data_IF_355178339997
#
_entry.id   IF_355178339997
#
_cell.length_a   1.000
_cell.length_b   1.000
_cell.length_c   1.000
_cell.angle_alpha   90.00
_cell.angle_beta   90.00
_cell.angle_gamma   90.00
#
_symmetry.space_group_name_H-M   'P 1'
#
loop_
_entity.id
_entity.type
_entity.pdbx_description
1 polymer ?
#
# COMPACT_ATOMS: atom_id res chain seq x y z
N UNK A 1 -1.21 -66.54 31.83
CA UNK A 1 -1.99 -65.16 31.26
C UNK A 1 -2.02 -65.51 29.78
N UNK A 2 -3.11 -65.18 28.80
CA UNK A 2 -2.97 -66.30 27.77
C UNK A 2 -2.72 -64.74 26.86
N UNK A 3 -1.54 -64.90 26.17
CA UNK A 3 -0.71 -63.79 25.54
C UNK A 3 -1.57 -63.58 23.85
N UNK A 4 -2.50 -64.07 24.04
CA UNK A 4 -4.10 -63.34 22.72
C UNK A 4 -5.03 -61.92 23.72
N UNK A 5 -5.43 -62.15 24.77
CA UNK A 5 -6.12 -61.09 26.06
C UNK A 5 -5.02 -60.01 26.51
N UNK A 6 -3.61 -60.44 26.23
CA UNK A 6 -2.73 -59.02 26.73
C UNK A 6 -2.52 -58.13 25.05
N UNK A 7 -2.89 -58.25 24.10
CA UNK A 7 -2.80 -58.23 22.93
C UNK A 7 -3.99 -57.46 22.49
N UNK A 8 -5.10 -57.83 22.78
CA UNK A 8 -6.25 -57.30 22.86
C UNK A 8 -6.71 -56.41 23.64
N UNK A 9 -6.24 -56.48 25.16
CA UNK A 9 -6.16 -55.14 25.69
C UNK A 9 -5.58 -53.81 25.11
N UNK A 10 -4.11 -54.01 25.12
CA UNK A 10 -3.43 -53.37 24.51
C UNK A 10 -3.74 -52.61 23.57
N UNK A 11 -4.51 -53.22 22.19
CA UNK A 11 -4.79 -52.55 21.44
C UNK A 11 -6.43 -51.69 21.57
N UNK A 12 -6.81 -52.17 22.50
CA UNK A 12 -8.00 -51.47 23.00
C UNK A 12 -7.92 -49.71 23.84
N UNK A 13 -7.07 -49.95 24.44
CA UNK A 13 -6.26 -48.86 25.13
C UNK A 13 -5.52 -47.90 24.00
N UNK A 14 -4.94 -48.49 23.42
CA UNK A 14 -4.29 -47.54 21.95
C UNK A 14 -5.66 -46.84 21.31
N UNK A 15 -6.72 -47.38 21.05
CA UNK A 15 -7.56 -46.73 20.10
C UNK A 15 -8.57 -45.74 21.43
N UNK A 16 -8.10 -45.94 22.45
CA UNK A 16 -9.12 -45.13 23.49
C UNK A 16 -8.36 -44.12 23.38
N UNK A 17 -7.19 -44.15 23.46
CA UNK A 17 -6.01 -42.99 23.88
C UNK A 17 -5.96 -41.98 22.50
N UNK A 18 -6.56 -42.41 21.59
CA UNK A 18 -5.82 -42.07 20.20
C UNK A 18 -7.68 -40.98 20.34
N UNK A 19 -8.58 -41.94 20.95
CA UNK A 19 -9.99 -41.29 20.60
C UNK A 19 -10.01 -40.33 21.76
N UNK A 20 -9.13 -40.33 22.55
CA UNK A 20 -9.25 -39.40 23.95
C UNK A 20 -8.65 -37.60 23.42
N UNK A 21 -7.57 -38.49 22.23
CA UNK A 21 -6.75 -37.60 22.04
C UNK A 21 -7.02 -36.50 20.90
N UNK A 22 -7.91 -37.39 20.10
CA UNK A 22 -8.83 -36.74 19.30
C UNK A 22 -10.17 -35.45 19.89
N UNK A 23 -10.60 -36.11 20.68
CA UNK A 23 -11.80 -35.46 21.35
C UNK A 23 -11.10 -34.33 22.03
N UNK A 24 -10.35 -34.55 22.31
CA UNK A 24 -8.78 -33.63 23.52
C UNK A 24 -8.50 -32.40 22.61
N UNK A 25 -8.09 -32.31 21.31
CA UNK A 25 -7.74 -31.74 20.18
C UNK A 25 -8.89 -31.06 19.70
N UNK A 26 -10.12 -31.57 19.42
CA UNK A 26 -11.34 -31.19 19.09
C UNK A 26 -12.08 -30.36 20.11
N UNK A 27 -11.84 -30.30 20.93
CA UNK A 27 -12.82 -29.37 22.36
C UNK A 27 -11.73 -28.52 22.45
N UNK A 28 -10.66 -28.33 22.44
CA UNK A 28 -9.51 -27.60 22.33
C UNK A 28 -9.45 -26.81 20.82
N UNK A 29 -9.63 -27.09 19.90
CA UNK A 29 -9.94 -26.30 18.85
C UNK A 29 -10.95 -25.43 18.39
N UNK A 30 -12.50 -26.15 19.15
CA UNK A 30 -13.53 -25.36 19.71
C UNK A 30 -13.65 -24.04 20.92
N UNK A 31 -12.87 -25.10 21.58
CA UNK A 31 -12.48 -23.43 22.75
C UNK A 31 -11.45 -22.87 22.23
N UNK A 32 -10.43 -23.05 21.23
CA UNK A 32 -9.83 -21.49 20.73
C UNK A 32 -10.89 -20.95 19.70
N UNK A 33 -11.70 -22.07 19.38
CA UNK A 33 -12.76 -21.10 18.24
C UNK A 33 -13.50 -20.39 19.34
N UNK A 34 -13.76 -19.92 20.27
CA UNK A 34 -14.90 -19.56 21.20
C UNK A 34 -14.09 -18.67 21.99
N UNK A 35 -12.66 -18.22 22.02
CA UNK A 35 -11.82 -17.84 22.59
C UNK A 35 -11.22 -16.46 21.46
N UNK A 36 -11.35 -17.38 20.46
CA UNK A 36 -11.57 -16.65 19.63
C UNK A 36 -12.61 -15.92 19.18
N UNK A 37 -13.18 -15.32 19.91
CA UNK A 37 -13.87 -14.32 18.94
C UNK A 37 -12.84 -13.33 17.94
N UNK A 38 -12.58 -13.74 17.10
CA UNK A 38 -12.00 -12.89 16.08
C UNK A 38 -13.54 -11.79 15.68
N UNK A 39 -13.27 -10.97 17.14
CA UNK A 39 -13.78 -9.53 16.53
C UNK A 39 -13.44 -9.61 14.53
N UNK A 40 -14.95 -9.72 13.96
CA UNK A 40 -14.55 -9.95 12.56
C UNK A 40 -14.66 -8.21 12.54
N UNK A 41 -13.39 -7.70 12.47
CA UNK A 41 -12.97 -6.59 12.32
C UNK A 41 -14.02 -6.12 10.97
N UNK A 42 -14.54 -5.51 10.83
CA UNK A 42 -15.49 -5.34 9.56
C UNK A 42 -14.32 -4.63 8.48
N UNK A 43 -13.45 -5.77 8.02
CA UNK A 43 -13.36 -5.65 6.60
C UNK A 43 -14.83 -4.57 5.87
N UNK A 44 -14.66 -4.14 5.59
CA UNK A 44 -16.37 -2.96 5.09
C UNK A 44 -16.20 -3.60 3.62
N UNK A 45 -16.83 -4.82 3.40
CA UNK A 45 -17.11 -5.68 2.32
C UNK A 45 -17.54 -4.51 1.22
N UNK A 46 -16.95 -4.65 -0.14
CA UNK A 46 -17.47 -3.45 -0.78
C UNK A 46 -18.97 -3.38 -0.98
N UNK A 47 -19.77 -4.45 -0.51
CA UNK A 47 -21.53 -4.78 -1.15
C UNK A 47 -22.67 -4.15 0.30
N UNK A 48 -22.07 -3.34 1.05
CA UNK A 48 -22.57 -3.32 1.99
C UNK A 48 -24.35 -1.89 1.64
N UNK A 49 -24.93 -2.24 1.73
CA UNK A 49 -26.29 -1.53 0.97
C UNK A 49 -25.85 -0.29 2.00
N UNK A 50 -26.14 1.01 1.19
CA UNK A 50 -26.35 2.57 2.02
C UNK A 50 -27.84 2.89 1.54
N UNK A 51 -28.81 3.16 2.50
CA UNK A 51 -30.04 3.56 2.61
C UNK A 51 -30.08 4.87 2.77
N UNK A 52 -28.88 5.59 3.47
CA UNK A 52 -29.11 7.03 3.35
C UNK A 52 -27.42 7.48 2.27
N UNK A 53 -27.64 8.89 2.34
CA UNK A 53 -26.88 9.71 1.93
C UNK A 53 -25.55 9.48 2.69
N UNK A 54 -24.19 9.48 2.12
CA UNK A 54 -22.83 9.27 3.04
C UNK A 54 -21.46 10.19 2.29
N UNK A 55 -20.49 10.53 2.70
CA UNK A 55 -19.36 10.66 2.29
C UNK A 55 -18.42 8.73 2.87
N UNK A 56 -17.86 8.59 1.76
CA UNK A 56 -16.97 7.40 1.65
C UNK A 56 -15.67 8.31 2.40
N UNK A 57 -15.04 7.73 3.52
CA UNK A 57 -13.75 7.86 3.95
C UNK A 57 -12.95 6.46 3.22
N UNK A 58 -12.01 6.40 2.50
CA UNK A 58 -11.35 5.83 2.09
C UNK A 58 -9.67 5.99 2.46
N UNK A 59 -9.12 4.86 3.05
CA UNK A 59 -7.86 4.74 3.66
C UNK A 59 -6.53 4.35 2.38
N UNK A 60 -5.26 4.63 2.49
CA UNK A 60 -4.63 4.43 1.34
C UNK A 60 -3.72 4.49 2.69
N UNK A 61 -3.08 3.31 3.02
CA UNK A 61 -2.09 3.44 4.15
C UNK A 61 -1.03 2.20 3.86
N UNK A 62 0.75 2.79 4.03
CA UNK A 62 1.84 2.06 3.93
C UNK A 62 2.36 2.18 2.45
N UNK A 63 3.41 1.34 1.79
CA UNK A 63 3.60 1.12 0.75
C UNK A 63 2.69 1.07 -0.87
N UNK A 64 2.84 1.97 -1.53
CA UNK A 64 2.00 1.67 -2.55
C UNK A 64 2.26 0.55 -3.60
N UNK A 65 1.84 -0.32 -4.01
CA UNK A 65 2.66 -1.88 -3.98
C UNK A 65 1.15 -2.66 -4.60
N UNK A 66 1.66 -3.86 -5.62
CA UNK A 66 1.00 -4.74 -5.45
C UNK A 66 -0.34 -4.90 -4.49
N UNK A 67 0.09 -5.57 -3.32
CA UNK A 67 -0.41 -6.15 -1.61
C UNK A 67 0.78 -5.91 -0.78
N UNK A 68 0.11 -5.71 0.54
CA UNK A 68 0.75 -5.88 1.59
C UNK A 68 -0.11 -5.88 2.88
N UNK A 69 0.01 -6.12 4.14
CA UNK A 69 -0.28 -6.18 5.03
C UNK A 69 -1.79 -4.40 5.17
N UNK A 70 -1.55 -3.58 4.58
CA UNK A 70 -2.15 -2.48 5.06
C UNK A 70 -2.62 -2.12 3.45
N UNK A 71 -2.46 -2.52 2.80
CA UNK A 71 -2.64 -1.67 1.28
C UNK A 71 -2.85 -2.83 0.30
N UNK A 72 -4.28 -2.74 -0.81
CA UNK A 72 -4.26 -4.04 -1.66
C UNK A 72 -4.50 -3.13 -2.91
N UNK A 73 -3.95 -3.32 -4.17
CA UNK A 73 -4.49 -2.35 -5.18
C UNK A 73 -5.64 -3.04 -6.20
N UNK A 74 -5.98 -4.12 -5.96
CA UNK A 74 -7.28 -4.87 -6.71
C UNK A 74 -8.50 -4.17 -6.20
N UNK A 75 -7.88 -4.46 -4.54
CA UNK A 75 -9.71 -4.18 -3.39
C UNK A 75 -9.71 -2.77 -3.40
N UNK A 76 -8.64 -1.48 -3.54
CA UNK A 76 -8.83 -0.40 -3.70
C UNK A 76 -9.62 0.33 -5.02
N UNK A 77 -9.06 -0.24 -6.24
CA UNK A 77 -9.41 -0.24 -7.28
C UNK A 77 -11.19 -0.33 -7.19
N UNK A 78 -11.24 -1.64 -6.69
CA UNK A 78 -12.51 -1.94 -6.65
C UNK A 78 -14.07 -1.23 -5.69
N UNK A 79 -13.40 -0.80 -4.94
CA UNK A 79 -13.77 -0.24 -4.02
C UNK A 79 -14.14 1.25 -4.73
N UNK A 80 -12.95 1.59 -5.02
CA UNK A 80 -13.51 3.39 -5.84
C UNK A 80 -14.52 3.14 -6.53
N UNK A 81 -14.32 1.77 -7.95
CA UNK A 81 -15.36 1.80 -8.67
C UNK A 81 -17.30 1.40 -8.25
N UNK A 82 -16.63 0.29 -7.22
CA UNK A 82 -17.95 0.92 -6.97
C UNK A 82 -18.83 2.10 -6.21
N UNK A 83 -17.71 2.80 -5.13
CA UNK A 83 -18.44 4.02 -4.67
C UNK A 83 -18.55 5.30 -6.04
N UNK A 84 -18.23 5.40 -7.00
CA UNK A 84 -18.62 5.47 -8.28
C UNK A 84 -19.98 5.65 -8.08
N UNK A 85 -20.51 4.13 -8.61
CA UNK A 85 -21.49 3.23 -8.63
C UNK A 85 -22.70 3.35 -7.75
N UNK A 86 -22.36 4.08 -6.24
CA UNK A 86 -23.78 4.46 -5.61
C UNK A 86 -24.05 5.59 -5.10
N UNK A 87 -25.21 5.65 -5.47
CA UNK A 87 -25.82 7.15 -6.14
C UNK A 87 -25.74 8.02 -4.52
N UNK A 88 -25.96 6.88 -3.56
CA UNK A 88 -25.64 7.73 -2.20
C UNK A 88 -24.62 7.86 -1.17
N UNK A 89 -23.15 7.54 -2.11
CA UNK A 89 -22.04 7.94 -2.08
C UNK A 89 -22.12 9.57 -2.45
N UNK A 90 -21.82 10.36 -1.81
CA UNK A 90 -21.75 11.90 -2.28
C UNK A 90 -20.69 12.68 -2.44
N UNK A 91 -19.58 12.16 -1.55
CA UNK A 91 -18.16 12.54 -2.02
C UNK A 91 -17.34 11.42 -1.26
N UNK A 92 -15.71 11.53 -2.16
CA UNK A 92 -14.75 10.65 -1.27
C UNK A 92 -13.74 11.53 -0.54
N UNK A 93 -13.85 11.16 0.41
CA UNK A 93 -12.45 11.73 1.49
C UNK A 93 -11.34 10.46 1.60
N UNK A 94 -10.17 10.82 1.21
CA UNK A 94 -9.34 10.02 1.10
C UNK A 94 -8.10 10.24 2.56
N UNK A 95 -8.30 8.92 3.05
CA UNK A 95 -6.66 9.46 4.09
C UNK A 95 -5.55 8.72 3.57
N UNK A 96 -4.84 9.22 3.19
CA UNK A 96 -3.31 8.69 3.11
C UNK A 96 -2.38 9.11 3.89
N UNK A 97 -1.35 8.02 3.72
CA UNK A 97 -0.59 7.64 5.09
C UNK A 97 0.59 6.77 4.19
N UNK A 98 1.22 7.30 3.45
CA UNK A 98 2.03 6.17 2.60
C UNK A 98 3.24 7.29 2.45
N UNK A 99 4.32 6.48 2.32
CA UNK A 99 5.61 6.78 1.71
C UNK A 99 6.01 7.13 0.58
N UNK A 100 4.79 6.69 -0.10
CA UNK A 100 5.19 6.19 -1.54
C UNK A 100 5.04 4.68 -2.02
N UNK A 101 5.29 4.39 -3.38
CA UNK A 101 5.68 2.74 -4.15
C UNK A 101 5.80 2.68 -5.43
N UNK A 102 5.10 1.67 -6.21
CA UNK A 102 5.41 2.33 -7.24
C UNK A 102 4.79 2.54 -8.72
N UNK A 103 5.32 3.41 -9.31
CA UNK A 103 4.48 4.00 -10.42
C UNK A 103 3.82 3.95 -10.65
N UNK A 104 3.45 2.33 -11.24
CA UNK A 104 2.14 1.58 -12.19
C UNK A 104 1.34 1.81 -10.92
N UNK A 105 1.45 1.06 -9.96
CA UNK A 105 0.27 1.18 -9.12
C UNK A 105 -0.38 2.71 -8.28
N UNK A 106 0.73 3.30 -8.11
CA UNK A 106 0.14 4.71 -8.12
C UNK A 106 -0.65 5.13 -9.12
N UNK A 107 -0.33 5.08 -10.32
CA UNK A 107 -0.88 5.79 -11.27
C UNK A 107 -2.10 4.82 -11.68
N UNK A 108 -2.16 4.13 -11.83
CA UNK A 108 -3.72 3.38 -11.51
C UNK A 108 -4.78 3.69 -11.16
N UNK A 109 -4.15 4.19 -9.79
CA UNK A 109 -5.00 4.77 -7.98
C UNK A 109 -5.21 5.93 -8.67
N UNK A 110 -4.30 6.62 -9.32
CA UNK A 110 -4.78 8.34 -9.64
C UNK A 110 -5.57 8.16 -10.84
N UNK A 111 -5.36 7.24 -11.61
CA UNK A 111 -6.68 7.31 -12.76
C UNK A 111 -7.84 6.53 -12.33
N UNK A 112 -8.12 5.69 -11.52
CA UNK A 112 -9.38 5.50 -11.03
C UNK A 112 -9.90 6.38 -10.20
N UNK A 113 -9.46 7.62 -9.66
CA UNK A 113 -9.64 8.50 -8.74
C UNK A 113 -10.19 9.67 -9.67
N UNK A 114 -9.69 10.10 -10.92
CA UNK A 114 -9.64 10.88 -12.05
C UNK A 114 -11.26 10.15 -12.80
N UNK A 115 -11.08 8.85 -12.58
CA UNK A 115 -12.54 8.60 -13.76
C UNK A 115 -13.66 8.20 -12.26
N UNK A 116 -13.33 8.62 -11.28
CA UNK A 116 -14.93 8.63 -10.06
C UNK A 116 -15.33 10.36 -10.26
N UNK A 117 -14.34 11.24 -10.39
CA UNK A 117 -14.79 12.31 -10.41
C UNK A 117 -15.50 12.87 -11.82
N UNK A 118 -15.49 11.78 -12.62
CA UNK A 118 -16.22 12.50 -13.65
C UNK A 118 -17.78 12.01 -13.23
N UNK A 119 -18.09 11.75 -12.43
CA UNK A 119 -19.64 11.44 -11.72
C UNK A 119 -19.93 13.12 -10.98
N UNK A 120 -19.19 14.15 -10.96
CA UNK A 120 -19.26 15.11 -10.40
C UNK A 120 -19.36 15.45 -8.54
N UNK A 121 -18.76 13.91 -8.07
CA UNK A 121 -18.52 13.91 -7.12
C UNK A 121 -17.28 14.42 -6.23
N UNK A 122 -17.17 15.17 -5.28
CA UNK A 122 -15.73 15.83 -5.06
C UNK A 122 -14.77 14.69 -4.19
N UNK A 123 -13.43 14.89 -4.23
CA UNK A 123 -12.80 14.48 -3.79
C UNK A 123 -12.08 15.08 -2.84
N UNK A 124 -11.86 14.94 -1.79
CA UNK A 124 -11.31 15.67 -0.63
C UNK A 124 -9.61 14.54 -0.32
N UNK A 125 -8.41 15.41 -0.19
CA UNK A 125 -7.41 14.38 0.48
C UNK A 125 -7.09 14.83 1.60
N UNK A 126 -6.77 14.09 2.80
CA UNK A 126 -6.66 14.82 4.10
C UNK A 126 -4.72 13.32 3.84
N UNK A 127 -3.74 14.48 4.53
CA UNK A 127 -2.71 14.20 4.56
C UNK A 127 -2.35 13.21 6.05
N UNK A 128 -1.95 12.43 6.37
CA UNK A 128 -1.64 11.67 8.03
C UNK A 128 -0.12 11.71 8.00
N UNK A 129 0.52 11.51 8.92
CA UNK A 129 2.18 11.45 9.08
C UNK A 129 2.77 11.52 7.93
N UNK A 130 3.13 11.04 6.83
CA UNK A 130 3.92 11.07 5.51
C UNK A 130 2.67 10.94 4.21
N UNK A 131 2.68 11.60 3.16
CA UNK A 131 1.77 11.76 2.18
C UNK A 131 3.12 11.84 1.32
N UNK A 132 4.18 11.21 0.92
CA UNK A 132 4.64 11.28 0.41
C UNK A 132 5.63 10.60 -0.76
N UNK A 133 5.69 11.25 -2.57
CA UNK A 133 6.12 10.72 -3.37
C UNK A 133 4.93 9.85 -4.23
N UNK A 134 4.94 8.50 -4.46
CA UNK A 134 3.50 8.14 -4.70
C UNK A 134 2.03 8.47 -3.66
N UNK A 135 2.41 8.59 -2.35
CA UNK A 135 1.06 9.30 -1.44
C UNK A 135 0.55 10.72 -2.19
N UNK A 136 1.36 11.19 -2.19
CA UNK A 136 1.56 12.61 -2.73
C UNK A 136 1.13 12.80 -4.12
N UNK A 137 1.33 11.82 -5.68
CA UNK A 137 0.96 11.70 -6.91
C UNK A 137 -0.64 11.54 -6.83
N UNK A 138 -1.08 10.62 -5.73
CA UNK A 138 -2.22 10.08 -5.22
C UNK A 138 -3.49 11.24 -4.99
N UNK A 139 -2.83 12.22 -4.04
CA UNK A 139 -3.37 13.09 -3.42
C UNK A 139 -3.55 14.14 -4.29
N UNK A 140 -2.94 14.17 -5.70
CA UNK A 140 -3.06 15.16 -6.73
C UNK A 140 -4.55 15.02 -6.95
N UNK A 141 -4.80 14.04 -7.23
CA UNK A 141 -6.76 14.10 -7.52
C UNK A 141 -7.28 14.55 -7.04
N UNK A 142 -7.10 14.79 -5.81
CA UNK A 142 -8.50 15.66 -5.32
C UNK A 142 -8.48 16.73 -5.35
N UNK A 143 -10.31 17.14 -5.54
CA UNK A 143 -10.48 18.95 -5.55
C UNK A 143 -9.82 19.57 -4.20
N UNK A 144 -9.25 19.14 -2.57
CA UNK A 144 -8.50 19.62 -1.65
C UNK A 144 -7.38 18.99 -1.20
N UNK A 145 -6.65 19.26 -0.96
CA UNK A 145 -5.76 18.56 0.29
C UNK A 145 -5.43 19.28 1.12
N UNK A 146 -5.64 18.97 2.12
CA UNK A 146 -5.63 19.17 3.65
C UNK A 146 -4.08 18.16 4.21
N UNK A 147 -3.78 18.67 5.55
CA UNK A 147 -2.66 17.65 6.46
C UNK A 147 -2.76 18.39 7.61
N UNK A 148 -1.99 17.66 8.46
CA UNK A 148 -1.71 17.82 9.44
C UNK A 148 -0.68 18.75 9.60
N UNK A 149 -0.82 19.92 10.83
CA UNK A 149 0.49 20.65 11.10
C UNK A 149 2.15 20.06 10.80
N UNK A 150 2.09 18.74 11.07
CA UNK A 150 3.38 18.20 11.61
C UNK A 150 3.27 17.03 10.24
N UNK A 151 2.65 16.60 9.12
CA UNK A 151 2.74 15.96 7.96
C UNK A 151 3.88 16.37 7.38
N UNK A 152 4.59 15.34 6.91
CA UNK A 152 5.62 15.48 5.93
C UNK A 152 5.20 14.73 4.42
N UNK A 153 5.47 16.19 3.51
CA UNK A 153 4.66 15.28 1.93
C UNK A 153 5.47 15.60 1.15
N UNK A 154 5.35 15.57 -0.46
CA UNK A 154 6.31 16.18 -1.44
C UNK A 154 7.19 14.60 -2.09
N UNK A 155 8.33 15.21 -1.74
CA UNK A 155 9.45 13.83 -2.42
C UNK A 155 9.04 13.34 -3.77
N UNK A 156 8.52 14.51 -4.32
CA UNK A 156 8.23 14.61 -6.13
C UNK A 156 9.40 14.20 -6.72
N UNK A 157 9.74 13.03 -7.28
CA UNK A 157 10.65 12.37 -7.92
C UNK A 157 10.60 10.93 -8.00
N UNK A 158 11.48 10.18 -8.92
CA UNK A 158 11.10 8.77 -9.11
C UNK A 158 12.78 8.38 -8.99
N UNK A 159 12.61 7.23 -8.33
CA UNK A 159 14.06 6.05 -8.06
C UNK A 159 13.57 5.06 -9.11
N UNK A 160 14.23 5.07 -10.50
CA UNK A 160 14.14 3.75 -11.41
C UNK A 160 14.83 2.33 -10.81
N UNK A 161 15.85 2.46 -9.96
CA UNK A 161 16.38 1.41 -9.33
C UNK A 161 17.95 1.70 -9.30
N UNK A 162 18.14 0.96 -7.74
CA UNK A 162 19.60 0.78 -7.41
C UNK A 162 21.19 -0.39 -7.93
N UNK A 163 21.40 0.07 -8.67
CA UNK A 163 22.78 -1.05 -9.03
C UNK A 163 23.59 -0.74 -8.17
N UNK A 164 24.35 -2.30 -7.41
CA UNK A 164 25.26 -2.76 -6.76
C UNK A 164 26.59 -3.12 -7.78
N UNK A 165 27.47 -2.88 -7.54
CA UNK A 165 28.80 -3.91 -8.47
C UNK A 165 29.21 -4.69 -7.42
N UNK A 166 29.43 -5.79 -7.31
CA UNK A 166 30.09 -6.55 -6.19
C UNK A 166 31.21 -7.13 -7.08
N UNK A 167 31.83 -6.84 -8.25
CA UNK A 167 32.59 -7.87 -9.34
C UNK A 167 33.82 -7.99 -8.53
N UNK A 168 34.53 -6.99 -8.17
CA UNK A 168 35.68 -7.07 -6.99
C UNK A 168 35.85 -7.92 -5.11
N UNK A 169 34.31 -7.85 -4.97
CA UNK A 169 34.20 -8.82 -3.97
C UNK A 169 34.03 -10.20 -3.76
N UNK A 170 33.88 -10.53 -5.03
CA UNK A 170 33.26 -11.97 -5.81
C UNK A 170 34.84 -12.33 -5.84
N UNK A 171 35.12 -11.60 -6.75
CA UNK A 171 36.99 -11.75 -7.54
C UNK A 171 37.59 -12.23 -6.19
N UNK A 172 38.05 -11.62 -5.42
CA UNK A 172 38.17 -11.41 -3.98
C UNK A 172 38.15 -12.69 -2.71
N UNK A 173 36.97 -13.22 -3.11
CA UNK A 173 36.63 -14.93 -2.75
C UNK A 173 36.63 -16.02 -3.36
N UNK A 174 36.93 -16.00 -5.02
CA UNK A 174 36.92 -17.04 -5.84
C UNK A 174 35.37 -17.06 -6.18
N UNK A 175 34.02 -16.18 -6.26
CA UNK A 175 33.16 -16.57 -7.00
C UNK A 175 33.12 -16.20 -8.08
N UNK A 176 32.83 -16.77 -9.11
CA UNK A 176 32.77 -16.49 -10.83
C UNK A 176 31.32 -16.60 -10.76
N UNK A 177 30.63 -15.36 -11.46
CA UNK A 177 29.55 -15.87 -12.38
C UNK A 177 29.20 -15.87 -13.50
N UNK A 178 28.64 -16.42 -14.35
CA UNK A 178 28.07 -16.74 -15.77
C UNK A 178 26.49 -16.52 -15.87
N UNK A 179 26.59 -15.45 -16.95
CA UNK A 179 24.90 -15.57 -17.03
C UNK A 179 24.86 -15.29 -18.61
N UNK A 180 24.02 -16.13 -19.01
CA UNK A 180 24.06 -16.84 -20.48
C UNK A 180 22.41 -15.68 -20.66
N UNK A 181 22.86 -14.62 -21.91
CA UNK A 181 21.48 -13.83 -22.59
C UNK A 181 21.39 -13.83 -23.74
N UNK A 182 20.41 -13.03 -24.19
CA UNK A 182 20.06 -12.82 -25.73
C UNK A 182 19.67 -11.27 -25.73
N UNK A 183 19.94 -10.43 -26.27
CA UNK A 183 20.11 -8.83 -26.18
C UNK A 183 20.93 -8.10 -25.27
N UNK A 184 21.64 -7.16 -26.01
CA UNK A 184 22.75 -6.49 -25.27
C UNK A 184 22.46 -5.97 -24.37
N UNK A 185 21.57 -5.59 -23.94
CA UNK A 185 20.76 -4.75 -22.64
C UNK A 185 20.22 -5.45 -21.48
N UNK A 186 20.15 -7.06 -22.36
CA UNK A 186 18.84 -7.83 -21.14
C UNK A 186 19.43 -7.97 -19.79
N UNK A 187 21.18 -7.85 -19.64
CA UNK A 187 21.64 -7.68 -18.22
C UNK A 187 21.97 -6.86 -17.79
N UNK A 188 21.40 -5.95 -17.75
CA UNK A 188 21.49 -4.48 -17.17
C UNK A 188 21.26 -4.79 -15.32
N UNK A 189 21.38 -3.97 -14.76
CA UNK A 189 21.03 -4.36 -12.81
C UNK A 189 21.79 -5.66 -12.70
N UNK A 190 22.80 -6.07 -13.33
CA UNK A 190 22.68 -7.31 -12.35
C UNK A 190 24.06 -7.16 -12.00
N UNK A 191 24.20 -7.59 -10.55
CA UNK A 191 25.54 -6.68 -9.64
C UNK A 191 27.18 -7.68 -9.62
N UNK A 192 26.96 -8.89 -11.10
CA UNK A 192 28.24 -9.17 -11.48
C UNK A 192 29.12 -8.42 -12.41
N UNK A 193 28.17 -7.25 -12.84
CA UNK A 193 29.17 -6.96 -13.66
C UNK A 193 28.96 -4.84 -13.85
N UNK A 194 29.86 -4.19 -13.91
CA UNK A 194 29.34 -3.09 -14.24
C UNK A 194 28.68 -2.04 -14.85
N UNK A 195 27.45 -0.67 -14.56
CA UNK A 195 26.62 -0.28 -15.23
C UNK A 195 27.70 0.07 -16.36
N UNK A 196 27.15 0.05 -17.44
CA UNK A 196 27.70 0.83 -18.67
C UNK A 196 26.99 2.38 -19.09
N UNK A 197 27.77 3.13 -19.54
CA UNK A 197 27.29 4.71 -19.95
C UNK A 197 25.91 4.43 -20.78
N UNK A 198 25.72 3.58 -21.72
CA UNK A 198 25.01 3.27 -22.62
C UNK A 198 23.23 3.11 -21.57
N UNK A 199 23.68 1.55 -20.93
CA UNK A 199 22.80 1.08 -19.42
C UNK A 199 22.11 2.10 -18.69
N UNK A 200 23.08 3.18 -18.54
CA UNK A 200 22.75 4.06 -17.44
C UNK A 200 21.80 5.25 -18.00
N UNK A 201 22.41 5.66 -19.31
CA UNK A 201 21.79 6.79 -20.55
C UNK A 201 20.01 6.12 -20.55
N UNK A 202 19.88 4.66 -20.94
CA UNK A 202 18.48 3.90 -21.08
C UNK A 202 17.85 4.02 -19.20
N UNK A 203 18.54 3.53 -18.02
CA UNK A 203 18.15 3.93 -17.13
C UNK A 203 17.14 5.48 -17.11
N UNK A 204 18.37 5.91 -16.76
CA UNK A 204 17.71 7.50 -16.85
C UNK A 204 16.64 8.26 -17.87
N UNK A 205 16.68 7.92 -19.27
CA UNK A 205 15.35 8.00 -20.12
C UNK A 205 14.09 7.32 -19.42
N UNK A 206 14.11 6.12 -18.62
CA UNK A 206 12.89 5.96 -18.07
C UNK A 206 12.77 6.60 -16.85
N UNK A 207 13.55 7.01 -16.23
CA UNK A 207 13.43 7.40 -14.51
C UNK A 207 12.76 9.30 -15.33
N UNK A 208 13.62 9.56 -16.34
CA UNK A 208 12.75 10.82 -16.41
C UNK A 208 11.33 10.56 -17.40
N UNK A 209 11.07 10.06 -18.01
CA UNK A 209 9.92 9.66 -18.01
C UNK A 209 8.80 9.67 -17.22
N UNK A 210 8.85 9.14 -16.43
CA UNK A 210 8.21 8.64 -15.12
C UNK A 210 8.42 10.40 -14.67
N UNK A 211 9.61 10.72 -14.29
CA UNK A 211 9.38 11.82 -13.69
C UNK A 211 8.54 13.21 -14.25
N UNK A 212 8.70 12.97 -15.15
CA UNK A 212 7.81 14.06 -16.26
C UNK A 212 6.34 14.16 -15.98
N UNK A 213 5.88 12.76 -16.21
CA UNK A 213 4.46 12.21 -15.57
C UNK A 213 4.46 13.09 -14.31
N UNK A 214 4.91 12.64 -13.37
CA UNK A 214 4.54 12.79 -11.70
C UNK A 214 4.49 14.55 -11.95
N UNK A 215 5.42 15.56 -12.45
CA UNK A 215 5.29 17.05 -12.47
C UNK A 215 4.70 17.07 -13.22
N UNK A 216 3.76 16.62 -14.24
CA UNK A 216 2.83 17.11 -15.42
C UNK A 216 1.40 16.92 -14.07
N UNK A 217 1.46 15.98 -13.36
CA UNK A 217 0.58 15.92 -12.47
C UNK A 217 0.47 16.98 -11.82
N UNK A 218 1.23 17.13 -10.92
CA UNK A 218 1.61 18.11 -10.11
C UNK A 218 1.07 19.47 -10.68
N UNK A 219 1.51 19.83 -11.58
CA UNK A 219 1.20 21.40 -12.77
C UNK A 219 -0.25 21.51 -12.65
N UNK A 220 -0.71 20.24 -13.30
CA UNK A 220 -2.51 20.73 -13.49
C UNK A 220 -3.08 20.40 -12.55
N UNK A 221 -3.06 19.41 -11.52
CA UNK A 221 -3.52 19.50 -10.51
C UNK A 221 -3.59 20.53 -9.33
N UNK A 222 -2.68 21.33 -9.19
CA UNK A 222 -2.08 22.01 -8.49
C UNK A 222 -2.29 23.61 -8.67
N UNK A 223 -2.36 23.57 -9.97
CA UNK A 223 -2.50 24.69 -10.79
C UNK A 223 -1.12 25.79 -11.01
N UNK A 224 0.00 25.21 -10.96
CA UNK A 224 1.01 25.62 -10.56
C UNK A 224 2.18 25.13 -12.21
N UNK A 225 2.59 26.55 -12.45
CA UNK A 225 3.65 26.44 -13.74
C UNK A 225 4.71 24.89 -13.93
N UNK A 226 4.97 24.52 -14.91
CA UNK A 226 5.19 23.59 -14.96
C UNK A 226 6.55 23.38 -14.54
N UNK A 227 7.07 24.67 -15.01
CA UNK A 227 9.16 25.67 -14.41
C UNK A 227 8.96 25.75 -13.25
N UNK A 228 8.27 26.14 -12.65
CA UNK A 228 7.65 26.29 -10.71
C UNK A 228 7.67 24.93 -10.26
N UNK A 229 7.14 24.32 -10.99
CA UNK A 229 7.13 22.68 -10.27
C UNK A 229 8.13 22.18 -10.09
N UNK A 230 8.99 22.20 -11.42
CA UNK A 230 10.46 21.73 -11.48
C UNK A 230 11.42 21.64 -10.55
N UNK A 231 11.14 23.55 -9.98
CA UNK A 231 12.24 23.74 -9.07
C UNK A 231 11.87 23.27 -7.75
N UNK A 232 10.59 23.03 -7.52
CA UNK A 232 9.89 22.12 -6.06
C UNK A 232 10.03 20.33 -6.41
N UNK A 233 10.54 19.99 -7.67
CA UNK A 233 10.33 18.45 -7.76
C UNK A 233 11.84 17.79 -7.72
N UNK A 234 12.76 17.98 -6.60
CA UNK A 234 14.03 17.64 -6.39
C UNK A 234 14.55 16.63 -5.71
N UNK A 235 13.11 16.06 -5.27
CA UNK A 235 12.94 14.50 -4.70
C UNK A 235 12.90 14.89 -2.86
N UNK A 236 12.73 16.15 -2.61
CA UNK A 236 12.83 16.42 -0.74
C UNK A 236 11.38 16.41 0.02
N UNK A 237 11.83 15.95 0.80
CA UNK A 237 10.14 16.38 1.51
C UNK A 237 9.86 17.79 2.08
N UNK A 238 8.45 17.69 2.04
CA UNK A 238 8.27 19.33 2.88
C UNK A 238 7.58 19.33 4.20
N UNK A 239 7.46 19.97 4.63
CA UNK A 239 6.73 20.13 5.96
C UNK A 239 5.16 20.53 5.48
N UNK A 240 4.12 20.69 6.32
CA UNK A 240 2.81 20.90 6.12
C UNK A 240 3.08 22.49 6.05
N UNK A 241 4.00 23.41 6.31
CA UNK A 241 4.12 24.76 6.25
C UNK A 241 4.51 25.06 5.41
N UNK A 242 5.42 24.41 4.75
CA UNK A 242 6.28 24.63 3.71
C UNK A 242 5.10 24.32 2.45
N UNK A 243 4.79 23.08 2.36
CA UNK A 243 3.74 22.64 1.19
C UNK A 243 2.35 23.66 0.85
N UNK A 244 1.68 24.08 1.96
CA UNK A 244 0.99 25.21 2.08
C UNK A 244 1.18 26.47 1.17
N UNK A 245 2.50 26.50 2.00
CA UNK A 245 3.25 28.15 0.94
C UNK A 245 3.41 27.94 -0.54
N UNK A 246 3.64 26.76 -1.13
CA UNK A 246 3.81 26.24 -2.32
C UNK A 246 3.04 26.11 -3.10
N UNK A 247 1.46 25.93 -2.29
CA UNK A 247 0.25 25.56 -3.09
C UNK A 247 0.73 24.12 -3.66
N UNK A 248 1.24 23.71 -2.61
CA UNK A 248 1.19 22.15 -3.24
C UNK A 248 0.14 21.11 -2.10
N UNK A 249 -0.34 21.80 -1.03
CA UNK A 249 -1.90 21.56 -0.24
C UNK A 249 -2.59 22.77 -0.24
N UNK A 250 -3.78 22.86 0.25
CA UNK A 250 -4.99 23.89 0.56
C UNK A 250 -5.50 24.23 1.43
N UNK A 251 -4.98 23.10 2.71
CA UNK A 251 -5.15 23.30 4.19
C UNK A 251 -4.34 22.55 4.96
N UNK A 252 -4.17 23.34 5.78
CA UNK A 252 -3.39 23.07 7.39
C UNK A 252 -4.40 22.26 9.07
N UNK A 253 -5.06 21.73 8.90
CA UNK A 253 -5.68 21.31 9.72
C UNK A 253 -6.12 20.11 10.52
N UNK A 254 -7.16 19.51 11.44
CA UNK A 254 -7.60 17.72 11.44
C UNK A 254 -8.52 17.18 10.45
N UNK A 255 -8.56 15.89 10.76
CA UNK A 255 -9.35 15.66 9.44
C UNK A 255 -11.05 16.08 9.20
N UNK A 256 -11.37 16.17 10.95
CA UNK A 256 -12.62 17.01 11.02
C UNK A 256 -13.06 18.11 10.63
N UNK A 257 -11.53 19.18 10.14
CA UNK A 257 -11.97 20.49 9.83
C UNK A 257 -12.05 20.23 7.81
N UNK A 258 -11.14 19.30 7.38
CA UNK A 258 -11.29 18.97 5.73
C UNK A 258 -12.96 18.68 5.77
N UNK A 259 -13.31 17.50 6.42
CA UNK A 259 -14.53 16.74 6.39
C UNK A 259 -16.00 18.25 6.28
N UNK A 260 -15.83 19.40 7.56
CA UNK A 260 -16.17 20.68 7.52
C UNK A 260 -16.33 21.70 6.29
N UNK A 261 -15.25 21.52 5.54
CA UNK A 261 -14.88 22.41 4.85
C UNK A 261 -15.66 21.81 3.52
N UNK A 262 -15.21 20.62 3.09
CA UNK A 262 -16.15 19.74 2.20
C UNK A 262 -17.47 19.88 2.65
N UNK A 263 -17.95 19.45 3.13
CA UNK A 263 -19.39 19.85 3.83
C UNK A 263 -20.01 20.96 3.57
N UNK A 264 -19.37 22.33 3.80
CA UNK A 264 -19.29 23.73 3.74
C UNK A 264 -19.81 24.05 1.96
N UNK A 265 -18.41 23.63 1.53
CA UNK A 265 -18.43 23.79 0.13
C UNK A 265 -19.27 23.46 -0.83
N UNK A 266 -19.36 21.94 -0.87
CA UNK A 266 -19.08 20.49 -1.97
C UNK A 266 -21.28 20.21 -1.19
N UNK A 267 -21.54 20.66 -0.25
CA UNK A 267 -23.02 19.94 0.18
C UNK A 267 -24.04 21.04 0.99
N UNK A 268 -23.68 22.05 0.57
CA UNK A 268 -24.29 23.00 1.22
C UNK A 268 -24.72 23.30 2.97
N UNK A 269 -23.75 22.81 3.35
CA UNK A 269 -23.70 22.62 5.02
C UNK A 269 -24.75 21.75 5.50
N UNK A 270 -25.08 20.63 4.40
CA UNK A 270 -25.62 19.55 4.31
C UNK A 270 -24.63 18.54 5.29
N UNK A 271 -24.57 17.80 6.56
CA UNK A 271 -23.87 16.72 6.73
C UNK A 271 -24.07 15.76 6.54
N UNK A 272 -23.22 14.85 5.88
CA UNK A 272 -23.36 13.24 5.45
C UNK A 272 -22.52 12.72 7.01
N UNK A 273 -23.30 11.16 7.05
CA UNK A 273 -22.58 10.19 7.57
C UNK A 273 -21.23 9.99 6.81
N UNK A 274 -19.92 10.39 7.67
CA UNK A 274 -18.69 9.37 6.94
C UNK A 274 -18.85 8.08 7.29
N UNK A 275 -18.95 7.10 6.47
CA UNK A 275 -18.01 5.56 6.09
C UNK A 275 -17.16 5.12 5.87
N UNK A 276 -15.90 4.38 6.44
CA UNK A 276 -14.42 4.07 6.23
C UNK A 276 -14.57 3.11 5.92
N UNK A 277 -13.95 2.97 4.60
CA UNK A 277 -13.18 1.64 3.69
C UNK A 277 -11.55 1.75 4.78
N UNK A 278 -11.14 0.59 4.77
CA UNK A 278 -9.95 0.42 5.18
C UNK A 278 -9.68 -0.86 4.27
N UNK A 279 -8.72 -1.13 3.77
CA UNK A 279 -7.90 -2.90 3.84
C UNK A 279 -7.21 -3.03 5.02
N UNK A 280 -7.42 -4.36 5.07
CA UNK A 280 -7.04 -4.80 6.56
C UNK A 280 -7.00 -6.26 5.95
N UNK A 281 -5.60 -7.17 5.91
CA UNK A 281 -5.19 -8.40 5.35
C UNK A 281 -6.31 -9.30 6.63
N UNK A 282 -6.67 -10.24 6.04
CA UNK A 282 -7.09 -11.41 6.44
C UNK A 282 -5.83 -12.04 7.50
N UNK A 283 -5.81 -11.80 8.59
CA UNK A 283 -4.55 -13.08 9.06
C UNK A 283 -5.15 -14.35 8.90
N UNK A 284 -4.27 -15.21 7.74
CA UNK A 284 -4.74 -16.33 7.47
C UNK A 284 -4.28 -17.39 8.89
N UNK A 285 -5.61 -17.84 9.25
CA UNK A 285 -5.23 -18.94 10.82
C UNK A 285 -3.90 -19.87 10.39
N UNK A 286 -3.25 -19.97 8.95
CA UNK A 286 -2.23 -20.59 8.95
C UNK A 286 -0.97 -20.01 9.34
N UNK A 287 -0.95 -18.53 9.38
CA UNK A 287 0.28 -17.49 9.53
C UNK A 287 0.40 -17.24 11.01
N UNK A 288 -1.00 -17.29 11.70
CA UNK A 288 -1.24 -17.20 12.93
C UNK A 288 -0.64 -18.64 13.97
N UNK A 289 -0.88 -19.33 13.22
CA UNK A 289 -0.21 -20.77 13.77
C UNK A 289 1.06 -20.71 13.89
N UNK A 290 1.60 -20.78 12.63
CA UNK A 290 3.01 -20.89 12.33
C UNK A 290 3.74 -19.98 13.22
N UNK A 291 3.22 -18.55 13.65
CA UNK A 291 3.81 -17.36 14.01
C UNK A 291 4.12 -17.95 15.99
N UNK A 292 3.03 -18.75 16.06
CA UNK A 292 2.78 -19.44 17.52
C UNK A 292 3.76 -20.14 17.41
N UNK A 293 4.24 -21.38 16.39
CA UNK A 293 5.04 -22.06 16.62
C UNK A 293 6.17 -22.48 16.56
N UNK A 294 6.58 -21.60 16.03
CA UNK A 294 8.09 -21.08 15.12
C UNK A 294 9.03 -20.61 15.73
N UNK A 295 7.64 -19.15 16.93
CA UNK A 295 8.42 -18.03 17.34
C UNK A 295 9.28 -16.95 16.32
N UNK A 296 9.35 -17.25 14.90
CA UNK A 296 9.74 -16.21 13.89
C UNK A 296 8.65 -15.68 13.07
N UNK A 297 9.25 -14.44 13.51
CA UNK A 297 8.24 -13.38 12.60
C UNK A 297 8.33 -13.64 11.27
N UNK A 298 7.17 -13.79 10.63
CA UNK A 298 7.18 -14.30 9.31
C UNK A 298 7.48 -12.46 8.62
N UNK A 299 7.09 -11.62 8.99
CA UNK A 299 6.94 -10.00 8.50
C UNK A 299 8.24 -10.11 8.76
N UNK A 300 8.90 -10.05 9.30
CA UNK A 300 10.51 -9.30 9.05
C UNK A 300 10.99 -10.10 8.22
N UNK A 301 10.95 -11.35 7.57
CA UNK A 301 11.43 -12.15 6.41
C UNK A 301 10.90 -11.93 5.10
N UNK A 302 9.68 -11.51 5.46
CA UNK A 302 8.89 -11.17 3.81
C UNK A 302 9.17 -9.39 3.69
N UNK A 303 9.56 -8.46 4.87
CA UNK A 303 9.74 -7.09 4.47
C UNK A 303 11.61 -7.63 3.88
N UNK A 304 12.22 -8.00 4.12
CA UNK A 304 13.32 -8.13 3.67
C UNK A 304 13.27 -8.71 2.38
N UNK A 305 12.95 -10.00 2.21
CA UNK A 305 12.60 -9.95 0.92
C UNK A 305 12.18 -9.15 0.03
N UNK A 306 10.85 -8.41 0.10
CA UNK A 306 10.29 -7.23 -0.28
C UNK A 306 10.81 -6.22 -0.69
N UNK A 307 11.95 -5.57 0.11
CA UNK A 307 13.29 -4.76 -0.16
C UNK A 307 14.29 -5.04 -0.94
N UNK A 308 14.79 -6.45 -1.10
CA UNK A 308 15.18 -7.29 -2.30
C UNK A 308 15.37 -6.96 -3.58
N UNK A 309 13.75 -6.54 -3.88
CA UNK A 309 12.93 -7.35 -5.11
C UNK A 309 12.86 -5.64 -5.94
N UNK A 310 13.38 -4.46 -5.85
CA UNK A 310 12.60 -3.33 -6.29
C UNK A 310 13.29 -3.33 -8.03
N UNK A 311 12.83 -3.73 -8.83
CA UNK A 311 12.95 -4.27 -10.09
C UNK A 311 12.39 -3.13 -10.96
N UNK A 312 11.21 -2.54 -10.42
CA UNK A 312 10.63 -1.43 -10.97
C UNK A 312 10.65 0.00 -11.08
N UNK A 313 10.46 1.05 -11.47
CA UNK A 313 9.86 2.29 -11.13
C UNK A 313 8.99 2.48 -9.78
N UNK A 314 9.70 3.43 -8.75
CA UNK A 314 9.10 3.44 -7.58
C UNK A 314 8.82 5.28 -7.25
N UNK A 315 7.72 5.30 -7.07
CA UNK A 315 7.79 6.71 -6.38
C UNK A 315 7.76 6.20 -4.96
N UNK A 316 9.27 6.49 -4.33
CA UNK A 316 9.16 6.15 -2.84
C UNK A 316 10.20 6.99 -2.38
N UNK A 317 9.78 7.21 -1.32
CA UNK A 317 10.69 8.30 0.24
C UNK A 317 11.27 6.52 1.15
N UNK A 318 13.00 6.64 1.06
CA UNK A 318 13.68 6.09 2.14
C UNK A 318 14.07 6.79 3.02
#
# INVERSE_FOLDING_TARGET
MNKKKTGTIIFIAIIAITLLCTTFTLVKINSLKSETKITEQKVTSPKQKHTKDFIAALHITGVIQEENQTYNQEWLLETITMLKNIIKNKGLALFIDSPGGNVYQADELYLALQDYKTTGKPIYAYQGPIAASGGYYISCAANKIYANRNTLNGSIGVIFGQSVDITELMSKIGIKSTTIFAGKNKNMFNFDQPVTPEQREIMQSIANECYDQFIGIVAINRNIPLFEVKKLADGRLYTAKQSLKLNLIDGIGSWQNMIDDMTTNEFEGNKYKVVTYEYEESESLINYLLGKVTGANPEAIASTINKMNLTYPAYLYE
#
